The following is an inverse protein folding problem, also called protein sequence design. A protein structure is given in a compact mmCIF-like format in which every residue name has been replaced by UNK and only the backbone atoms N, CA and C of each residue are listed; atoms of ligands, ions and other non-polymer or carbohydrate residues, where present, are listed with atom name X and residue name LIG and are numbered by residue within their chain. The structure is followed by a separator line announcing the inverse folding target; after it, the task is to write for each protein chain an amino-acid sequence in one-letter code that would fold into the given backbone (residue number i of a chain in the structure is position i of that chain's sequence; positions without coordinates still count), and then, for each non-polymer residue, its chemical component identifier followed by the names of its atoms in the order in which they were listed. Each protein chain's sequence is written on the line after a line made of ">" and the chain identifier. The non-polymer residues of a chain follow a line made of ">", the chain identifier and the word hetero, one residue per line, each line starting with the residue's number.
data_IF_798999716791
#
_entry.id   IF_798999716791
#
_cell.length_a   1.000
_cell.length_b   1.000
_cell.length_c   1.000
_cell.angle_alpha   90.00
_cell.angle_beta   90.00
_cell.angle_gamma   90.00
#
_symmetry.space_group_name_H-M   'P 1'
#
loop_
_entity.id
_entity.type
_entity.pdbx_description
1 polymer ?
#
# COMPACT_ATOMS: atom_id res chain seq x y z
N UNK A 1 20.91 -23.83 -23.97
CA UNK A 1 22.47 -22.43 -23.85
C UNK A 1 22.83 -22.60 -22.56
N UNK A 2 24.10 -22.35 -22.64
CA UNK A 2 25.14 -22.26 -21.22
C UNK A 2 24.64 -20.84 -20.47
N UNK A 3 23.79 -20.45 -19.57
CA UNK A 3 23.74 -19.31 -19.11
C UNK A 3 24.59 -19.38 -17.62
N UNK A 4 25.31 -18.34 -17.02
CA UNK A 4 25.53 -17.92 -15.68
C UNK A 4 24.28 -18.23 -14.39
N UNK A 5 24.95 -19.18 -13.29
CA UNK A 5 24.15 -19.16 -12.25
C UNK A 5 23.66 -17.42 -11.78
N UNK A 6 22.82 -17.39 -11.12
CA UNK A 6 22.76 -16.19 -10.39
C UNK A 6 23.17 -15.87 -9.43
N UNK A 7 23.53 -16.74 -8.66
CA UNK A 7 24.17 -16.80 -7.45
C UNK A 7 25.51 -16.80 -7.29
N UNK A 8 26.11 -17.99 -7.91
CA UNK A 8 27.34 -17.77 -8.22
C UNK A 8 28.35 -17.91 -9.11
N UNK A 9 27.71 -17.52 -10.41
CA UNK A 9 28.32 -17.31 -11.71
C UNK A 9 28.74 -18.40 -12.38
N UNK A 10 28.39 -19.54 -12.00
CA UNK A 10 28.85 -20.97 -12.44
C UNK A 10 27.91 -21.32 -13.69
N UNK A 11 28.48 -22.24 -14.83
CA UNK A 11 27.76 -21.92 -15.64
C UNK A 11 26.59 -23.38 -15.53
N UNK A 12 25.29 -22.63 -16.00
CA UNK A 12 24.41 -23.62 -16.34
C UNK A 12 23.73 -24.31 -17.74
N UNK A 13 23.37 -25.52 -17.69
CA UNK A 13 22.81 -25.46 -19.04
C UNK A 13 21.48 -25.35 -18.68
N UNK A 14 20.91 -24.32 -19.69
CA UNK A 14 19.40 -24.16 -19.37
C UNK A 14 18.71 -24.33 -21.26
N UNK A 15 17.63 -24.75 -21.06
CA UNK A 15 16.42 -25.30 -21.81
C UNK A 15 15.45 -24.15 -22.30
N UNK A 16 14.87 -23.68 -23.36
CA UNK A 16 13.98 -22.68 -23.61
C UNK A 16 13.31 -22.64 -22.99
N UNK A 17 12.37 -24.09 -23.35
CA UNK A 17 11.32 -25.00 -22.30
C UNK A 17 11.27 -25.00 -21.05
N UNK A 18 12.20 -24.54 -20.58
CA UNK A 18 12.61 -24.49 -18.81
C UNK A 18 13.70 -24.14 -18.20
N UNK A 19 13.36 -22.72 -18.52
CA UNK A 19 14.86 -21.91 -18.19
C UNK A 19 15.27 -21.80 -17.06
N UNK A 20 16.36 -22.60 -16.72
CA UNK A 20 17.40 -22.90 -15.30
C UNK A 20 18.22 -21.75 -15.11
N UNK A 21 17.89 -21.07 -13.80
CA UNK A 21 18.89 -19.63 -13.44
C UNK A 21 20.27 -20.26 -12.64
N UNK A 22 19.92 -21.43 -11.53
CA UNK A 22 20.57 -21.68 -10.55
C UNK A 22 21.46 -23.08 -10.79
N UNK A 23 22.46 -23.31 -10.57
CA UNK A 23 23.33 -24.72 -10.62
C UNK A 23 23.28 -25.83 -9.93
N UNK A 24 22.41 -25.38 -8.99
CA UNK A 24 22.03 -26.78 -7.55
C UNK A 24 21.06 -26.33 -6.78
N UNK A 25 20.37 -27.02 -5.96
CA UNK A 25 19.88 -26.33 -5.36
C UNK A 25 19.80 -25.97 -3.88
N UNK A 26 21.01 -25.99 -3.71
CA UNK A 26 21.44 -25.04 -2.44
C UNK A 26 21.80 -23.25 -3.39
N UNK A 27 22.03 -22.71 -4.59
CA UNK A 27 21.66 -21.45 -5.42
C UNK A 27 20.51 -21.15 -5.25
N UNK A 28 19.85 -22.17 -5.37
CA UNK A 28 17.96 -21.55 -5.69
C UNK A 28 17.62 -21.22 -4.59
N UNK A 29 17.79 -21.75 -3.27
CA UNK A 29 17.40 -21.77 -1.94
C UNK A 29 18.15 -20.54 -1.49
N UNK A 30 19.14 -20.26 -1.75
CA UNK A 30 20.07 -19.07 -1.66
C UNK A 30 19.32 -17.94 -2.35
N UNK A 31 19.26 -18.08 -3.59
CA UNK A 31 18.38 -16.65 -4.44
C UNK A 31 16.93 -16.34 -3.79
N UNK A 32 16.42 -18.11 -3.12
CA UNK A 32 15.23 -17.39 -2.90
C UNK A 32 15.14 -16.73 -0.96
N UNK A 33 16.45 -16.37 -0.65
CA UNK A 33 16.95 -15.96 0.62
C UNK A 33 16.41 -14.66 1.02
N UNK A 34 15.24 -14.51 1.26
CA UNK A 34 14.33 -13.10 1.12
C UNK A 34 14.13 -12.54 2.64
N UNK A 35 14.61 -13.18 3.67
CA UNK A 35 14.98 -12.91 4.70
C UNK A 35 16.04 -11.71 5.33
N UNK A 36 16.09 -11.79 6.62
CA UNK A 36 17.61 -10.72 7.08
C UNK A 36 18.27 -11.61 8.38
N UNK A 37 19.70 -10.85 8.47
CA UNK A 37 20.26 -11.41 9.86
C UNK A 37 19.99 -10.62 10.79
N UNK A 38 19.28 -11.27 11.69
CA UNK A 38 19.13 -10.79 13.07
C UNK A 38 20.00 -10.86 14.22
N UNK A 39 20.45 -9.70 15.12
CA UNK A 39 21.53 -10.57 16.43
C UNK A 39 20.22 -11.00 17.45
N UNK A 40 20.60 -11.84 18.40
CA UNK A 40 19.58 -13.09 19.19
C UNK A 40 20.04 -12.38 19.99
N UNK A 41 18.42 -11.58 20.75
CA UNK A 41 18.58 -10.41 21.97
C UNK A 41 19.54 -11.19 23.20
N UNK A 42 19.17 -12.48 23.31
CA UNK A 42 20.04 -13.46 24.19
C UNK A 42 21.53 -13.32 24.46
N UNK A 43 21.98 -13.65 23.21
CA UNK A 43 23.68 -14.02 23.11
C UNK A 43 24.39 -13.28 22.26
N UNK A 44 23.96 -12.19 21.10
CA UNK A 44 24.17 -11.47 20.43
C UNK A 44 24.74 -12.31 19.03
N UNK A 45 24.23 -13.82 19.08
CA UNK A 45 24.88 -14.32 17.33
C UNK A 45 23.82 -13.88 16.49
N UNK A 46 24.26 -13.91 15.27
CA UNK A 46 23.56 -13.40 13.83
C UNK A 46 22.73 -14.85 13.55
N UNK A 47 21.76 -14.35 13.35
CA UNK A 47 21.18 -16.22 12.51
C UNK A 47 20.05 -15.06 11.34
N UNK A 48 19.32 -15.92 10.49
CA UNK A 48 18.97 -15.37 9.33
C UNK A 48 17.68 -16.00 9.60
N UNK A 49 16.57 -14.85 9.64
CA UNK A 49 15.27 -15.53 9.79
C UNK A 49 14.19 -14.50 8.47
N UNK A 50 13.84 -15.53 7.66
CA UNK A 50 12.64 -15.44 6.87
C UNK A 50 11.77 -14.18 7.27
N UNK A 51 11.27 -13.38 6.54
CA UNK A 51 10.98 -12.10 6.69
C UNK A 51 8.84 -12.32 7.04
N UNK A 52 8.87 -13.34 6.84
CA UNK A 52 7.39 -13.48 7.78
C UNK A 52 7.45 -13.80 9.33
N UNK A 53 8.88 -14.23 9.95
CA UNK A 53 9.10 -14.19 11.04
C UNK A 53 10.18 -13.23 11.83
N UNK A 54 9.82 -12.13 11.12
CA UNK A 54 10.90 -11.12 11.52
C UNK A 54 9.56 -9.80 12.65
N UNK A 55 8.32 -10.37 11.97
CA UNK A 55 7.55 -9.30 12.45
C UNK A 55 6.52 -9.79 14.03
N UNK A 56 7.08 -10.89 14.30
CA UNK A 56 5.74 -11.63 15.41
C UNK A 56 7.02 -11.60 16.75
N UNK A 57 8.12 -12.06 16.68
CA UNK A 57 8.56 -12.36 18.21
C UNK A 57 10.21 -11.38 17.96
N UNK A 58 10.70 -10.91 19.31
CA UNK A 58 12.26 -11.25 19.86
C UNK A 58 13.09 -11.89 19.13
N UNK A 59 13.86 -11.31 18.33
CA UNK A 59 14.80 -12.82 17.72
C UNK A 59 16.17 -13.02 18.24
N UNK A 60 16.06 -14.89 18.84
CA UNK A 60 17.02 -15.67 19.18
C UNK A 60 17.49 -16.74 18.48
N UNK A 61 18.37 -17.08 18.44
CA UNK A 61 19.42 -18.05 17.67
C UNK A 61 18.66 -19.23 18.05
N UNK A 62 18.35 -19.75 19.18
CA UNK A 62 17.69 -21.26 19.29
C UNK A 62 16.45 -20.71 20.75
N UNK A 63 16.07 -21.93 20.79
CA UNK A 63 14.83 -22.12 21.78
C UNK A 63 15.19 -21.51 22.94
N UNK A 64 17.10 -22.33 23.50
CA UNK A 64 17.42 -22.15 24.39
C UNK A 64 17.75 -20.80 25.30
N UNK A 65 18.24 -19.94 24.02
CA UNK A 65 18.08 -18.26 24.12
C UNK A 65 17.00 -17.90 24.18
N UNK A 66 15.97 -18.27 23.97
CA UNK A 66 15.11 -17.61 23.96
C UNK A 66 14.39 -17.96 25.96
N UNK A 67 14.16 -19.43 25.68
CA UNK A 67 13.71 -19.77 27.38
C UNK A 67 14.36 -18.74 28.49
N UNK A 68 15.84 -19.11 28.09
CA UNK A 68 17.21 -18.34 29.13
C UNK A 68 17.06 -16.58 29.14
N UNK A 69 16.84 -16.09 28.61
CA UNK A 69 15.73 -14.29 28.25
C UNK A 69 15.29 -14.14 28.63
N UNK A 70 13.65 -15.15 28.76
CA UNK A 70 12.54 -15.31 29.33
C UNK A 70 12.53 -15.44 31.03
N UNK A 71 13.46 -16.53 31.43
CA UNK A 71 14.02 -16.77 32.25
C UNK A 71 14.40 -15.34 33.47
N UNK A 72 15.44 -14.91 32.71
CA UNK A 72 15.75 -13.24 33.54
C UNK A 72 15.11 -11.96 32.86
N UNK A 73 14.39 -12.13 32.26
CA UNK A 73 13.48 -10.97 31.89
C UNK A 73 11.88 -10.87 32.82
N UNK A 74 11.64 -12.25 33.46
CA UNK A 74 10.07 -12.45 33.44
C UNK A 74 9.94 -11.21 34.45
N UNK A 75 10.49 -10.12 34.61
CA UNK A 75 10.10 -8.96 35.69
C UNK A 75 9.92 -7.97 34.90
N UNK A 76 10.42 -8.00 33.70
CA UNK A 76 10.88 -6.92 32.97
C UNK A 76 10.65 -6.28 31.23
N UNK A 77 9.31 -6.99 31.15
CA UNK A 77 8.52 -7.30 29.73
C UNK A 77 8.19 -6.23 29.37
N UNK A 78 7.99 -4.99 30.10
CA UNK A 78 7.43 -3.45 29.75
C UNK A 78 8.33 -2.78 29.08
N UNK A 79 9.09 -2.58 29.43
CA UNK A 79 10.57 -1.14 29.68
C UNK A 79 11.11 -1.41 28.14
N UNK A 80 11.67 -2.79 28.15
CA UNK A 80 12.29 -3.43 26.66
C UNK A 80 11.58 -2.92 25.44
N UNK A 81 10.34 -3.39 25.72
CA UNK A 81 9.12 -3.47 24.30
C UNK A 81 9.23 -1.67 24.34
N UNK A 82 9.36 -1.14 25.37
CA UNK A 82 8.60 -0.02 25.15
C UNK A 82 9.58 1.03 24.50
N UNK A 83 11.08 1.06 25.18
CA UNK A 83 12.36 1.18 24.29
C UNK A 83 12.54 1.05 22.85
N UNK A 84 12.03 -0.60 22.42
CA UNK A 84 12.10 -0.85 20.91
C UNK A 84 10.94 -0.44 19.93
N UNK A 85 10.12 -0.80 20.57
CA UNK A 85 9.19 0.62 20.38
C UNK A 85 9.60 1.95 20.04
N UNK A 86 9.83 2.69 20.91
CA UNK A 86 10.19 3.66 20.52
C UNK A 86 11.42 4.13 19.72
N UNK A 87 12.35 3.31 19.61
CA UNK A 87 13.35 3.37 18.63
C UNK A 87 12.98 2.94 17.21
N UNK A 88 12.03 2.13 17.22
CA UNK A 88 11.44 1.84 15.75
C UNK A 88 10.08 3.73 15.57
N UNK A 89 9.62 3.93 16.85
CA UNK A 89 9.21 5.35 15.89
C UNK A 89 9.87 6.37 15.56
N UNK A 90 11.35 6.42 16.36
CA UNK A 90 12.40 7.33 15.77
C UNK A 90 13.08 6.42 14.11
N UNK A 91 12.85 5.57 13.94
CA UNK A 91 13.52 5.16 12.66
C UNK A 91 12.37 5.28 11.61
N UNK A 92 11.13 5.25 11.92
CA UNK A 92 9.81 5.80 11.22
C UNK A 92 9.82 7.21 10.68
N UNK A 93 10.12 7.80 11.88
CA UNK A 93 10.56 9.85 12.01
C UNK A 93 11.69 9.91 10.78
N UNK A 94 12.37 9.37 10.79
CA UNK A 94 14.21 9.64 10.42
C UNK A 94 13.42 9.71 8.96
N UNK A 95 13.01 10.41 8.50
CA UNK A 95 13.23 10.37 6.60
C UNK A 95 14.02 10.25 6.22
N UNK A 96 15.24 10.16 5.98
CA UNK A 96 16.87 10.33 5.51
C UNK A 96 16.59 8.66 5.17
N UNK A 97 16.30 7.34 6.11
CA UNK A 97 16.39 6.17 5.91
C UNK A 97 15.32 5.71 5.53
N UNK A 98 14.48 6.15 4.69
CA UNK A 98 13.14 5.76 4.29
C UNK A 98 13.49 6.10 2.70
N UNK A 99 14.56 5.92 2.09
CA UNK A 99 14.22 6.91 1.34
C UNK A 99 14.85 5.93 -0.61
N UNK A 100 15.96 4.91 -0.50
CA UNK A 100 16.18 4.30 -1.59
C UNK A 100 15.06 3.09 -1.78
N UNK A 101 14.44 2.34 -0.91
CA UNK A 101 13.34 1.56 -1.20
C UNK A 101 11.82 2.05 -1.89
N UNK A 102 11.75 3.35 -0.96
CA UNK A 102 10.33 4.00 -1.12
C UNK A 102 10.81 4.89 -2.63
N UNK A 103 11.67 5.27 -2.62
CA UNK A 103 12.26 5.52 -4.60
C UNK A 103 11.82 5.00 -5.46
N UNK A 104 12.35 3.67 -5.13
CA UNK A 104 12.43 2.17 -6.06
C UNK A 104 11.16 2.08 -6.01
N UNK A 105 10.34 1.66 -5.18
CA UNK A 105 8.86 1.29 -5.10
C UNK A 105 7.73 2.23 -5.65
N UNK A 106 8.28 3.52 -5.14
CA UNK A 106 7.60 4.47 -5.74
C UNK A 106 7.89 4.70 -7.78
N UNK A 107 8.98 4.53 -7.90
CA UNK A 107 9.30 4.12 -9.59
C UNK A 107 8.84 2.87 -10.13
N UNK A 108 8.40 2.00 -9.27
CA UNK A 108 8.01 0.80 -9.72
C UNK A 108 6.55 0.95 -10.17
N UNK A 109 6.19 1.64 -9.08
CA UNK A 109 4.66 2.02 -9.18
C UNK A 109 4.46 3.00 -10.48
N UNK A 110 5.26 4.03 -10.33
CA UNK A 110 4.90 5.31 -12.16
C UNK A 110 5.25 4.43 -13.62
N UNK A 111 6.28 3.41 -12.93
CA UNK A 111 6.78 2.47 -14.31
C UNK A 111 4.98 1.18 -14.95
N UNK A 112 5.12 0.76 -14.05
CA UNK A 112 4.03 0.13 -14.05
C UNK A 112 2.16 0.56 -14.13
N UNK A 113 2.15 1.65 -14.07
CA UNK A 113 1.49 2.15 -14.35
C UNK A 113 1.35 3.36 -15.62
N UNK A 114 2.38 3.76 -16.46
CA UNK A 114 2.97 4.02 -17.59
C UNK A 114 2.78 3.01 -18.21
N UNK A 115 3.05 1.95 -18.29
CA UNK A 115 2.99 0.34 -18.61
C UNK A 115 1.74 0.16 -19.24
N UNK A 116 0.26 1.07 -18.42
CA UNK A 116 -0.86 0.19 -18.86
C UNK A 116 -1.46 -0.51 -18.09
N UNK A 117 0.00 -1.54 -17.69
CA UNK A 117 -0.03 -2.83 -17.27
C UNK A 117 -1.21 -3.01 -16.03
N UNK A 118 -1.64 -2.06 -14.96
CA UNK A 118 -2.42 -1.73 -13.91
C UNK A 118 -4.01 -2.36 -13.78
N UNK A 119 -3.89 -3.05 -13.47
CA UNK A 119 -5.59 -3.87 -13.25
C UNK A 119 -6.03 -2.75 -12.92
N UNK A 120 -6.93 -1.69 -13.45
CA UNK A 120 -8.13 -1.08 -13.08
C UNK A 120 -9.41 -1.74 -12.58
N UNK A 121 -10.02 -0.89 -11.43
CA UNK A 121 -11.20 -1.82 -11.21
C UNK A 121 -12.26 -1.71 -12.03
N UNK A 122 -12.97 -2.90 -12.39
CA UNK A 122 -14.36 -2.70 -13.00
C UNK A 122 -15.02 -1.67 -13.03
N UNK A 123 -15.56 -0.83 -11.39
CA UNK A 123 -15.96 -0.17 -11.05
C UNK A 123 -16.30 1.34 -11.73
N UNK A 124 -14.39 1.46 -11.41
CA UNK A 124 -13.80 2.76 -12.09
C UNK A 124 -14.18 2.79 -13.26
N UNK A 125 -13.62 2.07 -14.12
CA UNK A 125 -13.90 1.40 -15.71
C UNK A 125 -15.35 1.92 -16.31
N UNK A 126 -16.44 1.38 -15.25
CA UNK A 126 -17.94 1.72 -15.46
C UNK A 126 -18.32 3.00 -15.41
N UNK A 127 -17.96 3.49 -14.25
CA UNK A 127 -18.39 5.33 -14.12
C UNK A 127 -17.66 5.92 -15.55
N UNK A 128 -16.50 5.81 -15.49
CA UNK A 128 -15.60 6.71 -16.82
C UNK A 128 -16.15 6.60 -18.36
N UNK A 129 -16.83 4.90 -18.49
CA UNK A 129 -18.02 4.87 -19.40
C UNK A 129 -19.19 5.11 -19.38
N UNK A 130 -19.60 6.09 -18.05
CA UNK A 130 -20.53 6.31 -17.65
C UNK A 130 -20.69 8.17 -18.28
N UNK A 131 -19.73 8.48 -17.53
CA UNK A 131 -18.80 9.74 -17.85
C UNK A 131 -18.90 10.14 -19.63
N UNK A 132 -18.82 9.36 -20.15
CA UNK A 132 -17.53 9.58 -21.59
C UNK A 132 -19.09 9.07 -22.62
N UNK A 133 -19.85 8.47 -22.30
CA UNK A 133 -21.73 8.07 -23.15
C UNK A 133 -22.12 9.65 -22.68
N UNK A 134 -22.04 10.15 -21.42
CA UNK A 134 -22.93 11.50 -21.13
C UNK A 134 -22.04 13.01 -21.80
N UNK A 135 -21.08 12.61 -22.38
CA UNK A 135 -20.10 13.58 -23.03
C UNK A 135 -19.62 14.50 -22.20
N UNK A 136 -19.29 14.16 -20.31
CA UNK A 136 -19.16 15.21 -19.69
C UNK A 136 -16.80 14.75 -19.85
N UNK A 137 -16.77 16.11 -19.80
CA UNK A 137 -15.10 16.49 -19.58
C UNK A 137 -15.04 15.85 -18.20
N UNK A 138 -14.23 15.34 -17.99
CA UNK A 138 -12.83 14.73 -17.09
C UNK A 138 -11.58 14.47 -16.80
N UNK A 139 -10.80 14.71 -15.85
CA UNK A 139 -9.51 14.06 -15.89
C UNK A 139 -9.31 12.54 -15.11
N UNK A 140 -9.18 11.21 -15.50
CA UNK A 140 -9.03 9.82 -15.16
C UNK A 140 -8.26 10.27 -14.28
N UNK A 141 -7.91 9.65 -13.02
CA UNK A 141 -6.75 9.69 -12.27
C UNK A 141 -5.59 10.56 -12.11
N UNK A 142 -6.43 11.76 -11.25
CA UNK A 142 -5.52 13.33 -11.16
C UNK A 142 -4.99 12.81 -10.21
N UNK A 143 -3.48 13.13 -10.18
CA UNK A 143 -2.63 13.21 -9.31
C UNK A 143 -2.45 14.34 -8.87
N UNK A 144 -2.49 14.14 -7.35
CA UNK A 144 -2.08 15.42 -6.02
C UNK A 144 -0.48 14.77 -5.81
N UNK A 145 0.31 15.82 -5.32
CA UNK A 145 1.11 15.93 -4.64
C UNK A 145 1.32 16.87 -3.44
N UNK A 146 1.72 16.17 -2.41
CA UNK A 146 1.44 17.14 -0.94
C UNK A 146 2.40 17.48 -0.04
N UNK A 147 2.91 18.39 -0.21
CA UNK A 147 4.17 18.57 0.82
C UNK A 147 4.06 18.34 2.54
N UNK A 148 2.97 18.55 2.78
CA UNK A 148 2.40 18.34 4.00
C UNK A 148 2.53 17.29 4.57
N UNK A 149 1.93 15.96 3.54
CA UNK A 149 2.34 14.85 4.13
C UNK A 149 2.75 14.01 3.18
N UNK A 150 3.59 14.70 2.47
CA UNK A 150 5.10 14.41 2.15
C UNK A 150 4.54 13.27 0.98
N UNK A 151 3.05 12.81 0.19
CA UNK A 151 3.20 11.88 -0.18
C UNK A 151 2.09 12.26 -1.65
N UNK A 152 2.09 11.43 -2.65
CA UNK A 152 1.78 11.71 -3.82
C UNK A 152 -0.08 10.68 -3.90
N UNK A 153 -1.06 11.47 -3.93
CA UNK A 153 -2.28 10.39 -4.24
C UNK A 153 -3.18 10.85 -5.56
N UNK A 154 -3.39 9.45 -5.63
CA UNK A 154 -4.58 9.86 -7.28
C UNK A 154 -6.04 9.92 -6.79
N UNK A 155 -6.89 10.51 -6.87
CA UNK A 155 -8.03 10.75 -7.38
C UNK A 155 -8.69 10.37 -8.49
N UNK A 156 -10.11 9.08 -9.01
CA UNK A 156 -10.23 8.59 -9.66
C UNK A 156 -10.64 9.36 -10.95
N UNK A 157 -11.22 10.33 -10.48
CA UNK A 157 -11.83 11.16 -11.65
C UNK A 157 -11.47 13.04 -10.74
N UNK A 158 -11.19 13.70 -12.11
CA UNK A 158 -11.15 15.20 -11.68
C UNK A 158 -11.99 15.79 -12.95
N UNK A 159 -13.08 17.07 -12.32
CA UNK A 159 -13.61 17.57 -13.32
C UNK A 159 -12.92 19.27 -13.37
N UNK A 160 -12.52 19.75 -14.60
CA UNK A 160 -11.31 20.85 -14.84
C UNK A 160 -12.35 21.93 -14.34
N UNK A 161 -13.78 22.23 -14.89
CA UNK A 161 -14.77 23.08 -14.78
C UNK A 161 -14.93 23.69 -13.59
N UNK A 162 -15.41 22.75 -12.88
CA UNK A 162 -15.85 23.34 -11.53
C UNK A 162 -14.29 22.69 -10.49
N UNK A 163 -13.07 21.88 -10.57
CA UNK A 163 -12.21 22.30 -10.02
C UNK A 163 -12.52 21.08 -8.99
N UNK A 164 -13.35 20.07 -8.95
CA UNK A 164 -13.99 19.01 -8.07
C UNK A 164 -13.01 18.10 -8.29
N UNK A 165 -12.59 17.21 -7.23
CA UNK A 165 -12.42 15.78 -7.31
C UNK A 165 -13.12 14.71 -6.70
N UNK A 166 -13.05 13.42 -7.10
CA UNK A 166 -14.34 12.65 -6.75
C UNK A 166 -12.95 11.33 -6.62
N UNK A 167 -13.72 10.42 -5.33
CA UNK A 167 -13.31 8.99 -5.26
C UNK A 167 -14.88 8.22 -5.66
N UNK A 168 -14.05 6.87 -6.07
CA UNK A 168 -15.32 5.84 -6.50
C UNK A 168 -14.86 4.72 -5.50
N UNK A 169 -15.96 4.43 -3.85
CA UNK A 169 -15.44 3.85 -3.04
C UNK A 169 -16.23 2.25 -3.22
N UNK A 170 -15.13 1.26 -3.11
CA UNK A 170 -15.18 0.16 -2.93
C UNK A 170 -16.16 0.04 -1.71
N UNK A 171 -17.68 -0.60 -1.47
CA UNK A 171 -18.57 -0.92 -0.41
C UNK A 171 -17.62 -1.62 0.83
N UNK A 172 -17.31 -2.51 0.00
CA UNK A 172 -16.29 -3.37 1.26
C UNK A 172 -14.82 -2.79 1.91
N UNK A 173 -14.23 -2.40 0.80
CA UNK A 173 -12.76 -2.00 1.13
C UNK A 173 -12.97 -0.80 1.47
N UNK A 174 -13.67 0.08 1.79
CA UNK A 174 -13.44 1.14 2.19
C UNK A 174 -14.63 1.81 3.20
N UNK A 175 -15.30 0.53 3.50
CA UNK A 175 -16.19 0.30 4.75
C UNK A 175 -17.61 1.24 4.90
N UNK A 176 -18.13 1.29 3.98
CA UNK A 176 -19.58 1.93 3.60
C UNK A 176 -20.69 2.27 4.60
N UNK A 177 -20.32 3.49 5.45
CA UNK A 177 -21.22 3.21 6.67
C UNK A 177 -22.61 2.70 6.52
N UNK A 178 -22.99 2.25 5.39
CA UNK A 178 -24.96 2.13 5.24
C UNK A 178 -24.42 0.20 5.82
N UNK A 179 -23.37 0.10 5.65
CA UNK A 179 -23.25 -1.75 5.90
C UNK A 179 -22.14 -1.86 7.50
N UNK A 180 -20.91 -1.39 7.08
CA UNK A 180 -19.55 -1.08 8.46
C UNK A 180 -20.17 0.26 9.20
N UNK A 181 -21.24 0.04 9.94
CA UNK A 181 -21.30 1.53 11.20
C UNK A 181 -20.67 1.13 12.53
N UNK A 182 -19.88 -0.01 12.81
CA UNK A 182 -19.59 0.03 13.81
C UNK A 182 -17.93 -0.37 13.70
N UNK A 183 -16.97 0.45 14.29
CA UNK A 183 -15.76 0.64 13.72
C UNK A 183 -14.97 -0.39 14.60
N UNK A 184 -15.53 -1.02 15.98
CA UNK A 184 -14.92 -2.02 16.56
C UNK A 184 -14.79 -3.57 15.61
N UNK A 185 -15.67 -3.09 14.11
CA UNK A 185 -15.94 -4.88 13.38
C UNK A 185 -14.98 -4.57 12.19
N UNK A 186 -14.32 -3.67 11.96
CA UNK A 186 -13.97 -3.03 10.84
C UNK A 186 -12.53 -4.13 10.41
N UNK A 187 -12.34 -4.83 9.52
CA UNK A 187 -11.07 -5.17 9.63
C UNK A 187 -9.39 -4.72 9.11
N UNK A 188 -8.58 -4.93 9.43
CA UNK A 188 -7.40 -4.65 9.77
C UNK A 188 -7.18 -3.25 7.93
N UNK A 189 -7.86 -4.05 7.01
CA UNK A 189 -7.32 -3.14 5.39
C UNK A 189 -8.42 -2.29 5.81
N UNK A 190 -9.48 -2.43 6.18
CA UNK A 190 -10.47 -1.26 6.19
C UNK A 190 -10.05 -0.31 6.85
N UNK A 191 -9.42 -0.59 8.25
CA UNK A 191 -8.98 0.68 9.17
C UNK A 191 -7.58 1.49 8.41
N UNK A 192 -6.99 0.89 7.60
CA UNK A 192 -5.83 1.24 6.61
C UNK A 192 -6.02 2.30 5.86
N UNK A 193 -7.40 1.70 4.92
CA UNK A 193 -8.34 2.92 3.97
C UNK A 193 -8.65 3.59 4.51
N UNK A 194 -9.62 3.56 5.69
CA UNK A 194 -9.96 4.38 6.21
C UNK A 194 -9.30 6.02 6.47
N UNK A 195 -7.95 5.55 6.84
CA UNK A 195 -7.17 6.63 7.56
C UNK A 195 -6.12 6.93 6.36
N UNK A 196 -6.13 6.55 5.04
CA UNK A 196 -5.67 7.03 3.90
C UNK A 196 -7.11 7.80 3.10
N UNK A 197 -8.21 7.28 3.01
CA UNK A 197 -8.98 8.33 2.78
C UNK A 197 -9.00 9.50 3.65
N UNK A 198 -9.14 9.61 4.81
CA UNK A 198 -8.79 10.60 5.61
C UNK A 198 -7.81 11.63 5.33
N UNK A 199 -6.59 11.13 4.75
CA UNK A 199 -5.47 11.79 4.53
C UNK A 199 -5.67 12.69 2.77
N UNK A 200 -6.12 11.68 2.06
CA UNK A 200 -6.81 12.05 0.59
C UNK A 200 -7.81 13.59 0.83
N UNK A 201 -8.85 13.14 1.68
CA UNK A 201 -9.72 14.83 2.15
C UNK A 201 -8.74 15.60 2.49
N UNK A 202 -8.03 15.37 3.42
CA UNK A 202 -7.33 17.08 4.02
C UNK A 202 -6.18 17.19 2.94
N UNK A 203 -6.11 16.14 1.66
CA UNK A 203 -4.96 17.03 0.78
C UNK A 203 -5.89 18.25 -0.26
N UNK A 204 -7.33 17.58 -0.37
CA UNK A 204 -8.10 18.21 -1.51
C UNK A 204 -8.86 19.06 -0.38
N UNK A 205 -9.22 19.25 0.58
CA UNK A 205 -10.25 19.99 1.18
C UNK A 205 -9.49 20.84 1.58
N UNK A 206 -8.91 20.71 2.74
CA UNK A 206 -7.66 21.50 3.67
C UNK A 206 -6.33 22.19 2.72
N UNK A 207 -5.50 21.75 2.27
CA UNK A 207 -4.29 22.01 1.71
C UNK A 207 -4.46 22.71 0.00
N UNK A 208 -5.39 22.10 -0.22
CA UNK A 208 -6.26 22.73 -1.98
C UNK A 208 -7.45 23.60 -1.76
N UNK A 209 -8.04 23.68 -1.04
CA UNK A 209 -9.23 23.89 -0.71
C UNK A 209 -10.34 23.86 -1.54
N UNK A 210 -10.10 22.17 -2.28
CA UNK A 210 -11.54 22.17 -3.58
C UNK A 210 -12.28 20.79 -2.76
N UNK A 211 -13.71 20.90 -3.26
CA UNK A 211 -14.65 19.87 -3.04
C UNK A 211 -14.04 18.43 -3.39
N UNK A 212 -13.82 17.60 -3.06
CA UNK A 212 -14.09 16.24 -2.61
C UNK A 212 -14.98 15.30 -2.46
N UNK A 213 -16.30 14.79 -3.69
CA UNK A 213 -16.76 14.25 -3.27
C UNK A 213 -16.83 12.15 -3.28
N UNK A 214 -17.34 11.77 -2.91
CA UNK A 214 -17.26 9.99 -2.99
C UNK A 214 -18.56 9.65 -3.06
N UNK A 215 -18.49 9.05 -4.11
CA UNK A 215 -19.45 7.96 -4.98
C UNK A 215 -19.60 6.41 -4.82
N UNK A 216 -19.76 5.67 -3.98
CA UNK A 216 -19.90 4.27 -3.45
C UNK A 216 -20.26 3.06 -4.42
N UNK A 217 -19.78 2.04 -4.59
CA UNK A 217 -19.52 1.22 -5.40
C UNK A 217 -21.60 0.34 -5.48
N UNK A 218 -22.06 0.82 -4.36
CA UNK A 218 -23.48 0.46 -3.98
C UNK A 218 -24.92 1.37 -5.24
N UNK A 219 -24.27 2.39 -4.54
CA UNK A 219 -24.97 3.27 -5.63
C UNK A 219 -24.88 3.18 -7.40
N UNK A 220 -23.43 3.40 -7.61
CA UNK A 220 -23.18 3.18 -9.06
C UNK A 220 -23.74 1.49 -9.38
N UNK A 221 -24.04 0.74 -8.77
CA UNK A 221 -24.83 -0.54 -9.10
C UNK A 221 -26.05 -0.50 -9.05
N UNK A 222 -26.69 -0.20 -8.18
CA UNK A 222 -27.82 0.23 -7.91
C UNK A 222 -28.60 1.12 -8.48
N UNK A 223 -28.26 2.28 -8.55
CA UNK A 223 -28.60 3.53 -8.70
C UNK A 223 -28.09 4.03 -10.37
N UNK A 224 -27.87 3.69 -11.12
CA UNK A 224 -26.84 3.91 -12.26
C UNK A 224 -27.04 5.53 -12.88
N UNK A 225 -28.47 5.11 -13.14
CA UNK A 225 -29.06 7.08 -13.13
C UNK A 225 -28.84 8.25 -12.00
N UNK A 226 -28.88 8.03 -10.95
CA UNK A 226 -29.42 8.70 -9.83
C UNK A 226 -27.49 8.90 -9.69
N UNK A 227 -26.76 8.03 -9.51
CA UNK A 227 -25.18 8.33 -10.07
C UNK A 227 -24.96 9.23 -10.89
N UNK A 228 -25.30 8.74 -12.02
CA UNK A 228 -24.91 9.99 -13.24
C UNK A 228 -25.54 11.21 -13.40
N UNK A 229 -26.49 11.37 -12.69
CA UNK A 229 -27.06 12.47 -12.41
C UNK A 229 -26.47 12.97 -11.40
N UNK A 230 -25.48 12.69 -10.32
CA UNK A 230 -25.00 13.49 -9.12
C UNK A 230 -23.61 13.71 -9.98
N UNK A 231 -23.21 12.90 -10.15
CA UNK A 231 -21.66 12.97 -11.04
C UNK A 231 -21.67 14.45 -12.07
N UNK A 232 -22.90 14.33 -12.87
CA UNK A 232 -23.28 15.79 -14.01
C UNK A 232 -23.28 16.95 -13.28
N UNK A 233 -24.16 17.00 -11.60
CA UNK A 233 -24.06 18.15 -10.94
C UNK A 233 -22.28 18.38 -10.88
N UNK A 234 -21.72 17.51 -10.23
CA UNK A 234 -20.41 17.67 -9.69
C UNK A 234 -19.20 18.04 -10.94
N UNK A 235 -19.83 17.73 -12.03
CA UNK A 235 -19.08 18.71 -13.01
C UNK A 235 -19.46 19.44 -13.14
N UNK A 236 -21.03 20.02 -13.59
CA UNK A 236 -21.23 21.03 -13.89
C UNK A 236 -21.84 22.17 -12.85
N UNK A 237 -21.85 22.26 -11.07
CA UNK A 237 -22.35 23.03 -10.77
C UNK A 237 -21.07 23.40 -9.69
N UNK A 238 -20.52 24.85 -9.23
CA UNK A 238 -19.67 24.71 -8.28
C UNK A 238 -19.78 24.85 -7.36
N UNK A 239 -19.80 23.84 -6.38
CA UNK A 239 -20.03 23.43 -5.10
C UNK A 239 -19.82 24.68 -4.35
N UNK A 240 -20.82 25.31 -3.66
CA UNK A 240 -20.75 25.82 -2.24
C UNK A 240 -20.68 25.21 -1.20
N UNK A 241 -19.36 24.68 -0.86
CA UNK A 241 -19.16 24.14 0.64
C UNK A 241 -19.76 24.18 1.41
N UNK A 242 -20.55 23.03 1.58
CA UNK A 242 -21.72 22.97 2.91
C UNK A 242 -20.61 22.74 4.27
#
# INVERSE_FOLDING_TARGET
>A
MIVGCETCGQPVRSIPSRPRLYCSRQCSATAQKTGVYLRCANCGAFRYSARSHVRQDVPFCSTRCATEFRKHNDAYGSEIAAKIRAAHRELWDNREWADPRRRKLARKALETQESGLYRRSQLELRVHDMLRSSRLSFEPWKRVTSERFATCKEYDIYFPETDAYVEIHGSYWHADPRFYGDASQLFPVQRHNLANDQIKAAIVQEELGRPLYVVWEHDVYAHPDKTLALLTHYATERGVNQ
#
